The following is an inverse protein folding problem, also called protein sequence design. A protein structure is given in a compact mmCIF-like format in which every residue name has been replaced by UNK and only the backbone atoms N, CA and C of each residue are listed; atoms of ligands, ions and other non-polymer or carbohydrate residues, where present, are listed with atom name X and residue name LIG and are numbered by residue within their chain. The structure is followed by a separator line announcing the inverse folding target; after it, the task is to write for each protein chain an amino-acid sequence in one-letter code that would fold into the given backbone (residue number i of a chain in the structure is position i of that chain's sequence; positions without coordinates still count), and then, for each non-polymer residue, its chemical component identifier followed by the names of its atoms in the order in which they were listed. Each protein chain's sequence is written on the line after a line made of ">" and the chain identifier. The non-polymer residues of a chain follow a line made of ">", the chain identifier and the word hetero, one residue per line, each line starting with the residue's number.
data_IF_295944188813
#
_entry.id   IF_295944188813
#
_cell.length_a   1.000
_cell.length_b   1.000
_cell.length_c   1.000
_cell.angle_alpha   90.00
_cell.angle_beta   90.00
_cell.angle_gamma   90.00
#
_symmetry.space_group_name_H-M   'P 1'
#
loop_
_entity.id
_entity.type
_entity.pdbx_description
1 polymer ?
#
# COMPACT_ATOMS: atom_id res chain seq x y z
N UNK A 1 13.17 23.64 13.61
CA UNK A 1 12.77 22.97 12.60
C UNK A 1 11.31 23.79 12.13
N UNK A 2 10.28 23.85 12.85
CA UNK A 2 9.11 24.64 12.51
C UNK A 2 9.48 26.29 12.56
N UNK A 3 9.73 26.64 13.24
CA UNK A 3 10.28 28.02 12.65
C UNK A 3 10.88 28.35 11.39
N UNK A 4 12.38 27.53 11.11
CA UNK A 4 12.93 27.67 10.12
C UNK A 4 11.64 27.43 8.89
N UNK A 5 11.02 26.69 9.40
CA UNK A 5 10.25 26.72 7.58
C UNK A 5 8.82 27.29 7.56
N UNK A 6 8.24 28.15 8.73
CA UNK A 6 7.77 29.16 8.83
C UNK A 6 8.31 30.32 8.72
N UNK A 7 9.93 30.76 8.46
CA UNK A 7 10.27 32.08 8.16
C UNK A 7 10.56 31.80 6.74
N UNK A 8 9.95 31.01 6.09
CA UNK A 8 10.00 31.04 4.78
C UNK A 8 9.59 31.99 3.75
N UNK A 9 10.70 32.80 3.13
CA UNK A 9 9.79 33.84 2.44
C UNK A 9 9.17 33.55 0.91
N UNK A 10 8.48 33.94 0.60
CA UNK A 10 7.57 33.49 -0.82
C UNK A 10 8.52 34.03 -1.99
N UNK A 11 9.32 33.98 -3.13
CA UNK A 11 9.39 34.31 -4.02
C UNK A 11 8.30 34.70 -4.87
N UNK A 12 8.41 36.41 -5.03
CA UNK A 12 8.00 36.94 -6.07
C UNK A 12 7.83 37.22 -7.91
N UNK A 13 7.03 36.59 -8.47
CA UNK A 13 7.61 37.01 -10.04
C UNK A 13 7.54 38.35 -10.15
N UNK A 14 7.49 39.24 -11.64
CA UNK A 14 8.00 40.06 -12.02
C UNK A 14 6.56 40.83 -11.86
N UNK A 15 5.25 40.22 -11.40
CA UNK A 15 3.74 40.02 -11.70
C UNK A 15 3.36 40.66 -9.81
N UNK A 16 4.21 40.05 -9.37
CA UNK A 16 3.91 40.29 -7.64
C UNK A 16 2.99 39.07 -7.10
N UNK A 17 3.21 37.75 -8.08
CA UNK A 17 2.55 36.72 -8.06
C UNK A 17 3.77 35.66 -7.34
N UNK A 18 2.96 34.79 -6.41
CA UNK A 18 3.91 33.71 -5.64
C UNK A 18 4.37 33.26 -6.69
N UNK A 19 6.02 32.84 -7.04
CA UNK A 19 6.66 32.14 -7.99
C UNK A 19 6.54 30.79 -6.64
N UNK A 20 7.03 29.51 -7.57
CA UNK A 20 6.65 28.30 -6.31
C UNK A 20 8.65 28.41 -6.84
N UNK A 21 8.71 27.21 -5.14
CA UNK A 21 10.58 27.15 -5.60
C UNK A 21 10.17 25.75 -5.75
N UNK A 22 11.24 25.61 -6.99
CA UNK A 22 10.89 24.29 -7.67
C UNK A 22 12.23 23.45 -7.30
N UNK A 23 12.48 22.11 -6.55
CA UNK A 23 13.31 20.82 -6.35
C UNK A 23 13.71 20.03 -7.32
N UNK A 24 14.61 19.68 -7.88
CA UNK A 24 15.51 18.42 -8.60
C UNK A 24 15.45 17.67 -7.91
N UNK A 25 15.62 16.43 -8.27
CA UNK A 25 16.31 15.86 -8.03
C UNK A 25 17.66 14.94 -8.75
N UNK A 26 18.45 14.78 -7.58
CA UNK A 26 19.76 14.52 -8.41
C UNK A 26 19.41 12.93 -9.15
N UNK A 27 20.67 12.95 -10.59
CA UNK A 27 20.44 11.87 -11.02
C UNK A 27 20.41 10.41 -10.60
N UNK A 28 20.95 10.23 -9.32
CA UNK A 28 21.09 8.77 -8.46
C UNK A 28 19.39 9.02 -7.85
N UNK A 29 18.95 9.63 -7.13
CA UNK A 29 17.35 9.61 -6.37
C UNK A 29 17.10 9.28 -8.00
N UNK A 30 17.01 10.30 -8.80
CA UNK A 30 15.60 10.07 -9.89
C UNK A 30 15.91 8.62 -10.29
N UNK A 31 16.80 8.17 -10.63
CA UNK A 31 17.00 6.64 -10.79
C UNK A 31 16.74 5.19 -10.50
N UNK A 32 17.17 5.61 -8.65
CA UNK A 32 16.58 4.94 -7.67
C UNK A 32 15.03 4.99 -7.11
N UNK A 33 14.31 6.23 -7.38
CA UNK A 33 12.63 6.52 -7.85
C UNK A 33 12.01 5.88 -8.99
N UNK A 34 12.29 6.11 -10.03
CA UNK A 34 11.75 4.91 -10.92
C UNK A 34 12.21 3.69 -10.91
N UNK A 35 13.36 3.09 -10.65
CA UNK A 35 13.34 1.57 -10.46
C UNK A 35 12.10 1.07 -9.27
N UNK A 36 12.04 1.95 -8.49
CA UNK A 36 11.04 1.75 -7.24
C UNK A 36 9.52 1.84 -8.13
N UNK A 37 9.29 3.34 -8.45
CA UNK A 37 8.11 3.19 -9.35
C UNK A 37 8.11 1.93 -10.51
N UNK A 38 8.62 1.50 -10.92
CA UNK A 38 8.25 0.74 -11.91
C UNK A 38 8.00 -0.71 -11.08
N UNK A 39 8.99 -1.27 -10.14
CA UNK A 39 8.47 -2.41 -9.40
C UNK A 39 7.07 -2.26 -8.49
N UNK A 40 6.48 -1.06 -8.28
CA UNK A 40 5.35 -0.89 -7.66
C UNK A 40 4.32 -0.69 -8.60
N UNK A 41 4.18 -0.52 -9.66
CA UNK A 41 3.60 -0.34 -11.02
C UNK A 41 3.15 -1.72 -11.22
N UNK A 42 4.31 -2.69 -11.19
CA UNK A 42 4.05 -4.33 -11.48
C UNK A 42 3.26 -4.55 -10.02
N UNK A 43 3.63 -4.69 -9.28
CA UNK A 43 2.74 -4.54 -7.83
C UNK A 43 0.74 -4.54 -8.76
N UNK A 44 0.73 -3.14 -8.41
CA UNK A 44 -0.67 -2.76 -9.14
C UNK A 44 -0.95 -3.27 -9.73
N UNK A 45 -0.66 -3.83 -11.05
CA UNK A 45 -0.99 -5.07 -12.30
C UNK A 45 -1.13 -6.07 -11.64
N UNK A 46 -0.41 -6.87 -10.81
CA UNK A 46 -1.08 -7.75 -10.13
C UNK A 46 -1.79 -7.99 -9.14
N UNK A 47 -2.76 -6.88 -8.48
CA UNK A 47 -3.55 -6.96 -7.59
C UNK A 47 -4.63 -6.89 -7.99
N UNK A 48 -5.78 -7.49 -7.70
CA UNK A 48 -6.91 -8.16 -8.32
C UNK A 48 -8.14 -7.34 -7.34
N UNK A 49 -7.78 -6.72 -5.97
CA UNK A 49 -8.69 -5.89 -4.98
C UNK A 49 -8.61 -4.61 -5.42
N UNK A 50 -9.59 -4.15 -5.62
CA UNK A 50 -9.92 -2.27 -5.97
C UNK A 50 -9.39 -1.63 -5.26
N UNK A 51 -9.94 -2.08 -3.97
CA UNK A 51 -9.61 -1.33 -2.63
C UNK A 51 -7.79 -1.09 -2.71
N UNK A 52 -7.37 -2.27 -2.34
CA UNK A 52 -6.01 -2.45 -2.77
C UNK A 52 -4.88 -1.61 -3.62
N UNK A 53 -5.55 -1.77 -4.94
CA UNK A 53 -5.08 -1.28 -6.13
C UNK A 53 -5.35 0.74 -6.08
N UNK A 54 -6.39 0.94 -5.47
CA UNK A 54 -6.96 2.41 -4.76
C UNK A 54 -5.87 2.31 -4.03
N UNK A 55 -5.32 1.99 -2.74
CA UNK A 55 -4.31 2.57 -1.64
C UNK A 55 -2.81 2.68 -2.55
N UNK A 56 -2.73 1.46 -3.57
CA UNK A 56 -1.44 1.14 -4.23
C UNK A 56 -1.66 2.99 -5.14
N UNK A 57 -2.26 2.99 -6.02
CA UNK A 57 -2.03 4.28 -6.66
C UNK A 57 -2.04 5.72 -5.80
N UNK A 58 -2.21 5.90 -4.97
CA UNK A 58 -2.45 6.83 -3.82
C UNK A 58 -0.99 7.01 -3.42
N UNK A 59 -0.51 5.75 -3.04
CA UNK A 59 0.68 5.59 -2.22
C UNK A 59 2.12 5.85 -3.38
N UNK A 60 2.14 5.54 -4.87
CA UNK A 60 2.54 6.05 -5.44
C UNK A 60 2.85 7.71 -6.18
N UNK A 61 1.69 8.20 -5.80
CA UNK A 61 1.88 9.94 -5.75
C UNK A 61 2.25 10.32 -4.14
N UNK A 62 2.50 9.69 -3.29
CA UNK A 62 2.55 9.79 -1.90
C UNK A 62 4.11 10.07 -1.97
N UNK A 63 4.64 9.22 -2.42
CA UNK A 63 6.17 8.83 -2.13
C UNK A 63 6.98 10.16 -2.41
N UNK A 64 6.49 10.92 -3.80
CA UNK A 64 6.92 12.23 -4.31
C UNK A 64 6.89 13.38 -3.00
N UNK A 65 5.49 12.94 -2.56
CA UNK A 65 5.35 14.07 -1.26
C UNK A 65 6.03 13.60 -0.15
N UNK A 66 6.62 12.71 0.18
CA UNK A 66 7.17 11.92 1.04
C UNK A 66 8.75 12.81 0.87
N UNK A 67 9.77 12.59 0.02
CA UNK A 67 10.30 13.13 -0.54
C UNK A 67 10.66 14.65 -0.71
N UNK A 68 9.63 15.76 -1.06
CA UNK A 68 10.13 16.86 -0.57
C UNK A 68 9.55 16.70 1.18
N UNK A 69 8.92 16.33 2.06
CA UNK A 69 8.80 16.55 3.40
C UNK A 69 10.00 16.32 3.87
N UNK A 70 10.69 15.07 3.37
CA UNK A 70 11.49 15.18 4.10
C UNK A 70 12.82 15.56 3.74
N UNK A 71 13.44 15.94 2.48
CA UNK A 71 14.17 17.28 2.01
C UNK A 71 13.94 18.34 2.50
N UNK A 72 13.25 19.06 3.00
CA UNK A 72 12.79 19.91 3.79
C UNK A 72 13.11 19.63 5.47
N UNK A 73 12.35 18.53 6.02
CA UNK A 73 13.15 18.24 7.51
C UNK A 73 14.35 18.61 7.61
N UNK A 74 15.28 17.52 6.50
CA UNK A 74 16.20 17.40 6.76
C UNK A 74 17.35 18.92 6.81
N UNK A 75 17.07 19.22 5.78
CA UNK A 75 17.40 20.79 5.26
C UNK A 75 17.40 21.72 6.50
N UNK A 76 16.00 21.51 7.37
CA UNK A 76 15.91 22.17 8.48
C UNK A 76 16.70 22.32 9.29
N UNK A 77 17.29 20.87 9.59
CA UNK A 77 17.82 19.99 10.22
C UNK A 77 19.16 19.99 10.25
N UNK A 78 19.70 20.62 8.73
CA UNK A 78 20.75 21.37 8.34
C UNK A 78 22.27 20.05 8.01
N UNK A 79 21.07 18.69 7.73
CA UNK A 79 21.95 17.90 6.97
C UNK A 79 22.17 17.68 5.41
N UNK A 80 21.56 18.48 4.97
CA UNK A 80 21.34 18.91 3.71
C UNK A 80 21.43 19.88 2.83
N UNK A 81 21.24 20.33 1.57
CA UNK A 81 21.05 21.64 0.74
C UNK A 81 19.61 21.35 0.51
N UNK A 82 18.39 22.57 0.37
CA UNK A 82 17.22 22.62 0.28
C UNK A 82 17.35 22.75 -1.68
N UNK A 83 18.10 22.72 -2.19
CA UNK A 83 17.92 22.68 -4.16
C UNK A 83 18.09 21.23 -4.05
N UNK A 84 18.26 20.68 -3.80
CA UNK A 84 18.37 18.76 -4.65
C UNK A 84 17.77 17.82 -3.63
N UNK A 85 16.81 16.98 -4.35
CA UNK A 85 16.38 15.62 -3.67
C UNK A 85 17.50 14.80 -3.57
N UNK A 86 18.37 14.64 -2.67
CA UNK A 86 19.24 13.44 -2.93
C UNK A 86 18.87 12.08 -2.35
N UNK A 87 19.80 10.95 -3.15
CA UNK A 87 19.39 9.89 -2.60
C UNK A 87 19.07 9.19 -1.69
N UNK A 88 19.47 9.58 -0.38
CA UNK A 88 19.16 9.57 0.85
C UNK A 88 17.84 9.80 1.32
N UNK A 89 17.53 10.45 0.54
CA UNK A 89 16.15 11.79 0.86
C UNK A 89 15.38 10.09 0.75
N UNK A 90 14.71 10.09 -0.80
CA UNK A 90 14.39 9.06 -2.03
C UNK A 90 14.29 7.77 -1.17
N UNK A 91 15.34 6.86 -0.41
CA UNK A 91 15.62 5.81 -0.02
C UNK A 91 14.83 6.12 1.54
N UNK A 92 15.10 7.11 2.31
CA UNK A 92 13.90 6.98 3.33
C UNK A 92 12.18 7.66 3.08
N UNK A 93 11.91 7.91 1.61
CA UNK A 93 10.89 8.08 1.21
C UNK A 93 10.21 6.45 1.17
N UNK A 94 11.08 5.85 0.35
CA UNK A 94 10.91 4.56 0.20
C UNK A 94 10.07 4.00 1.02
N UNK A 95 11.12 3.32 2.24
CA UNK A 95 11.17 3.38 4.04
C UNK A 95 9.44 3.52 4.12
N UNK A 96 9.24 4.68 4.37
CA UNK A 96 8.20 5.01 4.71
C UNK A 96 6.96 5.09 4.07
N UNK A 97 6.79 4.76 2.71
CA UNK A 97 5.82 4.73 1.69
C UNK A 97 5.94 2.87 2.17
N UNK A 98 6.69 2.44 1.87
CA UNK A 98 6.59 0.89 2.29
C UNK A 98 5.73 0.53 3.53
N UNK A 99 6.40 1.07 4.95
CA UNK A 99 5.88 1.22 6.23
C UNK A 99 4.22 1.69 5.99
N UNK A 100 3.52 2.33 5.18
CA UNK A 100 2.06 3.19 5.04
C UNK A 100 1.47 2.00 4.39
N UNK A 101 2.63 1.40 3.40
CA UNK A 101 1.46 0.02 2.42
C UNK A 101 1.26 -0.93 3.57
N UNK A 102 2.27 -0.95 4.33
CA UNK A 102 1.65 -2.46 5.20
C UNK A 102 1.41 -2.42 5.80
N UNK A 103 0.50 -0.91 7.22
CA UNK A 103 -0.47 -0.69 7.88
C UNK A 103 -1.90 -0.60 7.11
N UNK A 104 -1.54 -0.25 5.81
CA UNK A 104 -3.18 0.02 5.57
C UNK A 104 -3.62 -1.04 4.91
N UNK A 105 -2.78 -2.14 4.51
CA UNK A 105 -3.26 -3.34 4.09
C UNK A 105 -3.02 -4.36 5.44
N UNK A 106 -2.56 -3.97 6.53
CA UNK A 106 -2.96 -4.63 7.52
C UNK A 106 -4.37 -4.31 8.55
N UNK A 107 -4.84 -2.92 8.00
CA UNK A 107 -5.92 -2.23 8.54
C UNK A 107 -7.17 -3.16 7.87
N UNK A 108 -7.09 -3.14 6.21
CA UNK A 108 -7.81 -3.39 5.33
C UNK A 108 -8.15 -5.21 5.51
N UNK A 109 -7.33 -6.01 6.42
CA UNK A 109 -7.32 -7.66 6.90
C UNK A 109 -8.05 -7.43 8.39
N UNK A 110 -8.32 -6.51 8.73
CA UNK A 110 -8.91 -6.59 10.26
C UNK A 110 -10.38 -6.24 9.90
N UNK A 111 -10.14 -5.10 8.88
CA UNK A 111 -12.07 -4.72 8.62
C UNK A 111 -12.75 -5.88 7.96
N UNK A 112 -11.79 -6.20 7.16
CA UNK A 112 -12.22 -7.79 6.64
C UNK A 112 -12.36 -9.17 6.90
N UNK A 113 -11.74 -8.96 7.99
CA UNK A 113 -12.22 -10.36 9.16
C UNK A 113 -13.73 -9.79 10.13
N UNK A 114 -13.48 -8.78 10.36
CA UNK A 114 -14.70 -8.17 11.21
C UNK A 114 -16.07 -8.01 10.20
N UNK A 115 -15.87 -8.31 9.00
CA UNK A 115 -17.25 -8.11 8.10
C UNK A 115 -17.46 -9.91 8.54
N UNK A 116 -17.08 -10.40 8.93
CA UNK A 116 -17.54 -12.33 8.84
C UNK A 116 -18.26 -12.30 10.01
N UNK A 117 -19.46 -13.00 9.91
CA UNK A 117 -20.16 -13.76 10.73
C UNK A 117 -19.23 -14.48 11.53
N UNK A 118 -20.17 -14.94 12.60
CA UNK A 118 -18.75 -15.92 13.35
C UNK A 118 -18.79 -17.62 12.87
N UNK A 119 -19.81 -17.92 12.34
CA UNK A 119 -19.68 -19.06 11.20
C UNK A 119 -18.40 -18.97 10.46
N UNK A 120 -19.18 -17.95 9.67
CA UNK A 120 -17.69 -17.41 8.59
C UNK A 120 -16.18 -17.35 9.03
N UNK A 121 -16.21 -16.70 10.44
CA UNK A 121 -15.14 -16.65 10.88
C UNK A 121 -14.08 -18.41 11.23
N UNK A 122 -15.57 -18.85 12.26
CA UNK A 122 -14.90 -20.50 12.30
C UNK A 122 -14.33 -21.49 10.98
N UNK A 123 -15.19 -21.39 9.89
CA UNK A 123 -15.05 -21.74 8.88
C UNK A 123 -13.36 -21.18 8.24
N UNK A 124 -12.99 -20.15 8.16
CA UNK A 124 -12.14 -19.30 7.77
C UNK A 124 -10.78 -19.92 8.91
N UNK A 125 -10.94 -20.07 9.90
CA UNK A 125 -9.88 -20.18 11.20
C UNK A 125 -9.78 -21.85 10.68
N UNK A 126 -10.46 -22.95 10.86
CA UNK A 126 -10.17 -24.10 10.19
C UNK A 126 -10.07 -24.56 8.83
N UNK A 127 -10.08 -23.41 7.94
CA UNK A 127 -9.08 -23.88 6.72
C UNK A 127 -7.67 -23.83 7.25
N UNK A 128 -6.81 -24.68 5.73
CA UNK A 128 -5.15 -24.90 5.98
C UNK A 128 -5.01 -23.56 5.31
N UNK A 129 -4.02 -23.40 5.29
CA UNK A 129 -3.20 -22.43 4.58
C UNK A 129 -3.30 -22.10 3.00
N UNK A 130 -3.51 -23.53 2.54
CA UNK A 130 -3.86 -23.82 0.88
C UNK A 130 -4.64 -24.59 1.39
N UNK A 131 -5.98 -24.84 0.45
CA UNK A 131 -6.95 -25.69 0.13
C UNK A 131 -7.45 -25.96 -0.91
N UNK A 132 -8.26 -27.18 -0.96
CA UNK A 132 -8.98 -27.18 -2.42
C UNK A 132 -10.37 -26.86 -2.12
N UNK A 133 -10.91 -27.04 -2.99
CA UNK A 133 -12.74 -26.79 -3.11
C UNK A 133 -13.35 -27.33 -2.12
N UNK A 134 -13.15 -29.39 -2.76
CA UNK A 134 -13.40 -30.25 -1.99
C UNK A 134 -13.47 -29.81 -0.39
N UNK A 135 -12.18 -30.00 -0.16
CA UNK A 135 -11.33 -29.90 1.14
C UNK A 135 -12.45 -28.55 2.30
N UNK A 136 -12.77 -27.33 1.31
CA UNK A 136 -12.99 -26.37 2.11
C UNK A 136 -14.72 -26.69 2.23
N UNK A 137 -15.52 -27.41 1.05
CA UNK A 137 -16.79 -27.41 1.70
C UNK A 137 -17.22 -28.41 2.14
N UNK A 138 -15.76 -29.80 2.58
CA UNK A 138 -16.02 -30.42 3.43
C UNK A 138 -16.15 -29.83 4.84
N UNK A 139 -15.56 -28.96 5.08
CA UNK A 139 -14.80 -28.10 6.43
C UNK A 139 -16.31 -27.08 6.77
N UNK A 140 -16.75 -26.49 5.25
CA UNK A 140 -17.79 -25.73 5.88
C UNK A 140 -18.93 -26.17 6.55
N UNK A 141 -19.46 -27.44 5.40
CA UNK A 141 -20.76 -28.63 5.66
C UNK A 141 -20.48 -29.02 7.60
N UNK A 142 -19.45 -29.14 7.68
CA UNK A 142 -18.89 -29.61 9.43
C UNK A 142 -19.38 -28.42 10.27
N UNK A 143 -19.47 -27.20 10.03
CA UNK A 143 -19.60 -26.08 10.86
C UNK A 143 -20.97 -25.37 9.99
N UNK A 144 -21.73 -26.49 9.62
CA UNK A 144 -23.32 -25.81 9.42
C UNK A 144 -23.60 -24.77 8.21
N UNK A 145 -22.68 -24.83 7.49
CA UNK A 145 -23.32 -23.66 6.12
C UNK A 145 -22.85 -24.83 5.16
N UNK A 146 -24.34 -24.96 4.28
CA UNK A 146 -24.04 -25.47 2.82
C UNK A 146 -23.16 -25.32 1.83
N UNK A 147 -23.01 -25.45 0.78
CA UNK A 147 -21.95 -26.39 -0.16
C UNK A 147 -22.59 -25.15 -0.96
N UNK A 148 -23.63 -24.80 -2.00
CA UNK A 148 -24.11 -23.29 -2.35
C UNK A 148 -23.31 -22.03 -2.24
N UNK A 149 -23.74 -22.02 -0.57
CA UNK A 149 -23.82 -20.77 0.54
C UNK A 149 -21.86 -20.68 0.67
N UNK A 150 -21.14 -21.50 0.77
CA UNK A 150 -19.89 -21.27 0.98
C UNK A 150 -19.48 -21.37 -0.32
N UNK A 151 -19.87 -21.76 -1.76
CA UNK A 151 -19.11 -21.47 -2.71
C UNK A 151 -19.18 -20.15 -3.10
N UNK A 152 -20.46 -19.47 -2.70
CA UNK A 152 -20.53 -18.12 -2.87
C UNK A 152 -19.45 -17.52 -2.32
N UNK A 153 -19.95 -17.82 -0.71
CA UNK A 153 -18.75 -17.08 0.35
C UNK A 153 -17.31 -16.84 -0.13
N UNK A 154 -16.70 -17.86 -0.88
CA UNK A 154 -15.20 -18.52 -1.32
C UNK A 154 -15.17 -17.05 -2.57
N UNK A 155 -15.99 -17.14 -3.70
CA UNK A 155 -16.15 -16.00 -4.72
C UNK A 155 -16.09 -14.96 -4.68
N UNK A 156 -16.77 -14.22 -3.35
CA UNK A 156 -17.07 -13.08 -2.62
C UNK A 156 -15.96 -12.65 -2.06
N UNK A 157 -14.83 -13.40 -1.61
CA UNK A 157 -13.82 -12.99 -0.86
C UNK A 157 -12.64 -13.41 -1.51
N UNK A 158 -12.84 -13.89 -2.56
CA UNK A 158 -11.39 -13.93 -3.83
C UNK A 158 -10.74 -12.50 -4.01
N UNK A 159 -9.56 -12.22 -3.84
CA UNK A 159 -8.61 -11.08 -3.38
C UNK A 159 -8.45 -10.74 -2.41
N UNK A 160 -9.25 -10.81 -1.40
CA UNK A 160 -9.76 -10.26 0.28
C UNK A 160 -9.07 -11.56 1.32
N UNK A 161 -9.72 -12.44 1.65
CA UNK A 161 -9.76 -13.20 2.50
C UNK A 161 -9.05 -14.54 1.35
N UNK A 162 -8.67 -14.89 0.27
CA UNK A 162 -8.34 -15.96 -0.61
C UNK A 162 -7.69 -15.57 -1.91
N UNK A 163 -6.96 -16.11 -1.96
CA UNK A 163 -6.05 -16.21 -3.68
C UNK A 163 -6.73 -17.61 -4.25
N UNK A 164 -7.10 -17.47 -5.21
CA UNK A 164 -7.07 -18.29 -6.55
C UNK A 164 -5.75 -18.89 -7.05
N UNK A 165 -5.09 -19.74 -6.95
CA UNK A 165 -3.50 -20.05 -7.53
C UNK A 165 -3.97 -20.96 -8.92
N UNK A 166 -5.12 -22.00 -8.91
CA UNK A 166 -5.26 -22.53 -9.87
C UNK A 166 -6.89 -22.89 -10.00
N UNK A 167 -7.44 -23.90 -11.17
CA UNK A 167 -8.70 -24.29 -11.16
C UNK A 167 -9.01 -25.02 -9.44
N UNK A 168 -9.98 -24.40 -8.77
CA UNK A 168 -10.57 -25.51 -7.62
C UNK A 168 -9.02 -25.40 -6.55
N UNK A 169 -8.20 -24.82 -6.83
CA UNK A 169 -7.00 -24.67 -6.03
C UNK A 169 -6.63 -23.32 -5.09
N UNK A 170 -7.01 -22.93 -3.96
CA UNK A 170 -6.62 -21.55 -3.22
C UNK A 170 -5.81 -21.80 -1.77
N UNK A 171 -5.45 -20.40 -1.87
CA UNK A 171 -4.51 -20.04 -0.37
C UNK A 171 -5.28 -18.62 0.31
N UNK A 172 -5.06 -18.89 1.52
CA UNK A 172 -5.66 -17.60 2.41
C UNK A 172 -4.32 -16.66 2.11
N UNK A 173 -5.13 -15.38 1.71
CA UNK A 173 -4.48 -13.98 1.83
C UNK A 173 -3.36 -13.75 2.57
N UNK A 174 -3.79 -14.03 4.16
CA UNK A 174 -2.89 -14.31 5.38
C UNK A 174 -2.59 -15.19 6.26
N UNK A 175 -1.58 -16.12 6.43
CA UNK A 175 -1.86 -17.75 6.99
C UNK A 175 -1.68 -17.09 8.51
#
# INVERSE_FOLDING_TARGET
>A
IIDKLIQQEYALNEFGEIEPHILFFTEEAKKRLYEWQHHFSELCDRETNDTIVSIYCKLEIYIIRFCLIIQLARWTCGECDKTYIDLLTVERAIKLTEYFKESALSVQNILNENALNSQQQAIVNLLPPAFTTAQAIQIAEQNGMKERTFQRFLNDNIGTLFRKEKHGEYSKTNP
#
